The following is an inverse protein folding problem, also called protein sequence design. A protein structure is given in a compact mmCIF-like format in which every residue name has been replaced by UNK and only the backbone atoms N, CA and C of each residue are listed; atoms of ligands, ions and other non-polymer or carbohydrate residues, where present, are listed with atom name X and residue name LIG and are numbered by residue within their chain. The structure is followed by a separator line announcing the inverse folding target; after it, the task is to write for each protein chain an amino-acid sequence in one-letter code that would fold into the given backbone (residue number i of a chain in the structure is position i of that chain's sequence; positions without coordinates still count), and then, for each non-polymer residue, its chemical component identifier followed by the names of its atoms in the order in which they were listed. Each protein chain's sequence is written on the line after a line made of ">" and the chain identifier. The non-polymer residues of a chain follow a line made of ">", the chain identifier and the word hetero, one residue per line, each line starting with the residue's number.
data_IF_379008586481
#
_entry.id   IF_379008586481
#
_cell.length_a   1.000
_cell.length_b   1.000
_cell.length_c   1.000
_cell.angle_alpha   90.00
_cell.angle_beta   90.00
_cell.angle_gamma   90.00
#
_symmetry.space_group_name_H-M   'P 1'
#
loop_
_entity.id
_entity.type
_entity.pdbx_description
1 polymer ?
#
# COMPACT_ATOMS: atom_id res chain seq x y z
N UNK A 1 -3.28 -20.21 -2.00
CA UNK A 1 -1.95 -19.32 -2.04
C UNK A 1 -2.39 -17.93 -1.17
N UNK A 2 -1.89 -17.68 -0.31
CA UNK A 2 -2.51 -16.59 0.84
C UNK A 2 -2.03 -15.32 -0.18
N UNK A 3 -3.03 -14.36 -0.24
CA UNK A 3 -2.84 -12.89 -0.62
C UNK A 3 -1.87 -11.86 -0.13
N UNK A 4 -0.66 -11.73 -1.26
CA UNK A 4 0.03 -10.88 -0.75
C UNK A 4 -0.21 -9.22 -1.66
N UNK A 5 0.42 -8.52 -0.93
CA UNK A 5 0.64 -7.13 -1.24
C UNK A 5 1.88 -6.34 -1.59
N UNK A 6 1.73 -5.49 -2.42
CA UNK A 6 3.00 -5.14 -2.85
C UNK A 6 3.05 -3.45 -2.87
N UNK A 7 4.25 -3.20 -2.94
CA UNK A 7 5.15 -1.84 -2.74
C UNK A 7 6.53 -1.59 -3.02
N UNK A 8 6.23 -0.54 -3.76
CA UNK A 8 8.16 0.13 -3.87
C UNK A 8 7.99 1.20 -3.01
N UNK A 9 9.65 0.93 -2.27
CA UNK A 9 10.18 1.96 -1.50
C UNK A 9 11.68 1.81 -2.25
N UNK A 10 12.12 3.38 -2.33
CA UNK A 10 13.51 3.73 -3.00
C UNK A 10 13.65 2.37 -4.30
N UNK A 11 12.81 2.20 -5.31
CA UNK A 11 13.36 1.77 -6.14
C UNK A 11 13.38 0.11 -5.92
N UNK A 12 13.11 -0.55 -5.00
CA UNK A 12 12.79 -1.95 -4.42
C UNK A 12 11.64 -2.61 -4.54
N UNK A 13 11.20 -3.94 -4.79
CA UNK A 13 9.44 -4.13 -4.41
C UNK A 13 10.18 -4.66 -3.14
N UNK A 14 8.54 -4.74 -2.51
CA UNK A 14 8.47 -5.44 -0.89
C UNK A 14 6.82 -6.07 -1.72
N UNK A 15 7.09 -7.46 -0.64
CA UNK A 15 5.65 -8.08 -0.72
C UNK A 15 5.48 -8.19 0.91
N UNK A 16 3.87 -7.80 0.90
CA UNK A 16 3.15 -8.40 2.76
C UNK A 16 2.84 -9.08 2.42
N UNK A 17 2.48 -9.84 3.78
CA UNK A 17 1.42 -10.72 3.97
C UNK A 17 -0.07 -9.15 4.77
N UNK A 18 -1.33 -10.05 3.97
CA UNK A 18 -2.39 -8.85 4.50
C UNK A 18 -2.44 -8.10 6.12
N UNK A 19 -1.98 -8.55 7.05
CA UNK A 19 -2.28 -8.46 8.27
C UNK A 19 -0.98 -7.04 8.55
N UNK A 20 0.13 -7.14 7.93
CA UNK A 20 1.19 -6.37 8.02
C UNK A 20 1.00 -5.34 7.07
N UNK A 21 0.49 -5.37 5.84
CA UNK A 21 -0.03 -4.35 5.03
C UNK A 21 -1.04 -3.30 5.78
N UNK A 22 -1.94 -4.12 6.39
CA UNK A 22 -2.64 -3.25 6.78
C UNK A 22 -2.31 -2.03 7.89
N UNK A 23 -1.36 -2.76 8.95
CA UNK A 23 -0.56 -2.14 10.13
C UNK A 23 0.24 -0.38 9.00
N UNK A 24 0.99 -1.25 7.97
CA UNK A 24 1.82 -0.30 7.09
C UNK A 24 1.08 0.86 6.90
N UNK A 25 -0.76 0.53 6.38
CA UNK A 25 -1.30 1.68 6.06
C UNK A 25 -2.06 2.51 7.07
N UNK A 26 -1.95 1.47 8.22
CA UNK A 26 -2.62 2.13 9.65
C UNK A 26 -1.64 3.68 9.72
N UNK A 27 -0.39 3.07 9.79
CA UNK A 27 0.56 3.83 10.33
C UNK A 27 0.84 4.99 9.51
N UNK A 28 0.88 4.91 8.71
CA UNK A 28 0.89 5.67 7.63
C UNK A 28 0.01 6.79 7.07
N UNK A 29 -1.51 6.71 7.68
CA UNK A 29 -2.56 7.12 7.91
C UNK A 29 -3.09 8.19 9.20
N UNK A 30 -2.05 7.91 9.73
CA UNK A 30 -1.54 8.98 11.35
C UNK A 30 -1.15 9.32 11.48
N UNK A 31 0.95 9.50 10.90
CA UNK A 31 1.53 9.23 10.83
C UNK A 31 2.49 10.56 9.75
N UNK A 32 3.28 11.80 10.53
CA UNK A 32 3.57 12.13 9.35
C UNK A 32 4.92 11.50 9.39
N UNK A 33 5.61 10.49 8.63
CA UNK A 33 6.10 9.69 8.44
C UNK A 33 7.65 9.94 7.47
N UNK A 34 7.86 10.61 7.19
CA UNK A 34 9.32 10.85 6.88
C UNK A 34 10.53 9.77 6.53
N UNK A 35 10.19 8.91 7.30
CA UNK A 35 11.17 7.40 6.78
C UNK A 35 9.86 6.42 7.08
N UNK A 36 9.58 5.02 6.45
CA UNK A 36 8.92 4.17 6.93
C UNK A 36 9.87 2.72 6.77
N UNK A 37 10.65 2.67 7.89
CA UNK A 37 11.19 1.14 7.69
C UNK A 37 10.24 -0.39 7.46
N UNK A 38 10.42 -0.67 6.37
CA UNK A 38 9.68 -1.55 5.59
C UNK A 38 9.75 -3.05 6.57
N UNK A 39 11.37 -3.23 7.22
CA UNK A 39 11.74 -4.25 7.40
C UNK A 39 11.15 -4.64 9.18
N UNK A 40 10.59 -3.64 9.38
CA UNK A 40 9.78 -3.47 10.83
C UNK A 40 8.55 -4.32 10.72
N UNK A 41 7.67 -4.22 9.46
CA UNK A 41 6.87 -5.42 8.75
C UNK A 41 7.32 -7.17 8.77
N UNK A 42 6.79 -7.97 8.77
CA UNK A 42 6.62 -8.96 7.81
C UNK A 42 7.39 -8.95 6.42
N UNK A 43 7.70 -7.76 5.70
CA UNK A 43 8.02 -7.78 4.34
C UNK A 43 9.33 -8.70 4.06
N UNK A 44 8.91 -8.80 2.47
CA UNK A 44 10.12 -9.45 2.25
C UNK A 44 10.45 -8.51 0.31
N UNK A 45 11.86 -8.20 0.24
CA UNK A 45 12.12 -7.56 -0.77
C UNK A 45 11.78 -9.04 -1.93
N UNK A 46 11.66 -8.53 -2.64
CA UNK A 46 11.44 -9.10 -4.48
C UNK A 46 11.79 -8.42 -5.74
N UNK A 47 11.98 -9.22 -6.82
CA UNK A 47 12.52 -8.90 -8.01
C UNK A 47 11.87 -8.35 -8.71
N UNK A 48 10.84 -8.63 -8.82
CA UNK A 48 9.42 -8.17 -9.64
C UNK A 48 8.00 -8.92 -8.59
N UNK A 49 7.47 -8.05 -8.95
CA UNK A 49 5.76 -8.93 -8.42
C UNK A 49 5.08 -9.35 -9.51
N UNK A 50 3.73 -9.86 -9.02
CA UNK A 50 3.19 -10.48 -10.22
C UNK A 50 2.44 -9.15 -11.45
N UNK A 51 2.36 -9.95 -12.55
CA UNK A 51 2.02 -8.99 -13.30
C UNK A 51 0.36 -8.03 -13.69
N UNK A 52 -0.49 -8.63 -12.49
CA UNK A 52 -1.86 -8.32 -12.18
C UNK A 52 -1.62 -7.80 -10.62
N UNK A 53 -0.47 -7.87 -10.15
CA UNK A 53 -0.10 -6.30 -8.79
C UNK A 53 0.19 -5.32 -9.16
N UNK A 54 -0.89 -4.17 -8.71
CA UNK A 54 -0.91 -2.97 -8.43
C UNK A 54 0.27 -2.74 -7.39
N UNK A 55 0.96 -2.20 -7.17
CA UNK A 55 2.30 -2.10 -6.14
C UNK A 55 2.21 -0.34 -6.20
N UNK A 56 1.84 0.34 -5.06
CA UNK A 56 1.91 1.46 -4.49
C UNK A 56 3.14 1.73 -3.93
N UNK A 57 3.77 3.12 -4.51
CA UNK A 57 5.21 3.66 -4.37
C UNK A 57 4.83 4.86 -2.86
N UNK A 58 6.01 3.66 -1.68
CA UNK A 58 5.74 4.54 -0.78
C UNK A 58 6.70 5.70 -0.35
N UNK A 59 7.80 6.63 -1.69
CA UNK A 59 8.00 7.40 -1.45
C UNK A 59 7.59 8.97 -2.04
N UNK A 60 6.84 8.40 -2.90
CA UNK A 60 5.88 9.83 -2.67
C UNK A 60 4.57 9.59 -2.13
N UNK A 61 4.34 8.53 -1.22
CA UNK A 61 2.96 8.48 -0.69
C UNK A 61 2.82 9.19 0.55
N UNK A 62 2.34 10.30 -0.16
CA UNK A 62 1.52 11.56 1.24
C UNK A 62 0.49 10.69 1.92
N UNK A 63 0.05 11.60 3.06
CA UNK A 63 -0.59 10.86 4.25
C UNK A 63 -2.55 10.63 3.88
N UNK A 64 -2.36 11.13 3.06
CA UNK A 64 -3.94 11.63 1.81
C UNK A 64 -3.79 10.53 0.98
N UNK A 65 -3.01 10.06 0.58
CA UNK A 65 -3.01 8.85 -0.33
C UNK A 65 -3.08 7.26 0.63
N UNK A 66 -2.41 7.52 2.05
CA UNK A 66 -2.09 6.32 2.85
C UNK A 66 -3.79 5.85 3.07
N UNK A 67 -4.41 7.25 3.60
CA UNK A 67 -5.69 7.30 4.44
C UNK A 67 -6.77 6.54 3.28
N UNK A 68 -6.52 6.52 1.74
CA UNK A 68 -7.55 6.47 0.36
C UNK A 68 -7.39 5.30 0.72
N UNK A 69 -5.75 4.61 0.31
CA UNK A 69 -5.81 3.25 0.54
C UNK A 69 -6.13 2.35 1.58
N UNK A 70 -5.81 2.89 2.72
CA UNK A 70 -6.19 2.26 3.95
C UNK A 70 -7.78 2.08 4.22
N UNK A 71 -9.00 2.88 3.61
CA UNK A 71 -10.29 3.08 3.27
C UNK A 71 -10.49 2.11 2.24
N UNK A 72 -9.75 2.33 1.42
CA UNK A 72 -10.40 1.21 0.03
C UNK A 72 -10.03 -0.20 0.32
N UNK A 73 -8.72 -0.75 1.11
CA UNK A 73 -8.39 -1.92 1.22
C UNK A 73 -9.04 -2.67 2.59
N UNK A 74 -10.12 -1.56 3.57
CA UNK A 74 -11.34 -1.97 4.58
C UNK A 74 -11.88 -2.30 4.01
N UNK A 75 -12.58 -1.43 2.69
CA UNK A 75 -13.86 -1.91 1.78
C UNK A 75 -13.62 -3.41 1.07
N UNK A 76 -12.42 -3.08 0.15
CA UNK A 76 -12.30 -4.07 -0.57
C UNK A 76 -11.21 -5.19 -0.27
N UNK A 77 -10.63 -5.39 0.33
CA UNK A 77 -9.34 -6.30 0.69
C UNK A 77 -8.61 -6.35 -0.41
N UNK A 78 -8.22 -4.96 -1.35
CA UNK A 78 -7.62 -4.97 -2.54
C UNK A 78 -6.67 -3.64 -2.37
N UNK A 79 -5.88 -3.61 -3.76
CA UNK A 79 -4.54 -2.26 -3.46
C UNK A 79 -5.40 -1.80 -4.81
N UNK A 80 -4.74 -0.54 -4.77
CA UNK A 80 -5.46 -0.03 -5.98
C UNK A 80 -3.74 0.92 -7.04
N UNK A 81 -2.70 1.11 -6.24
CA UNK A 81 -1.55 0.93 -6.89
C UNK A 81 -1.00 1.52 -8.07
N UNK A 82 -1.66 2.71 -8.27
CA UNK A 82 -2.45 3.65 -7.94
C UNK A 82 -2.83 4.95 -9.04
N UNK A 83 -4.25 5.53 -8.95
CA UNK A 83 -4.95 6.11 -10.08
C UNK A 83 -5.76 6.90 -9.10
N UNK A 84 -5.29 7.66 -8.47
CA UNK A 84 -6.24 8.85 -7.99
C UNK A 84 -7.81 9.57 -8.80
N UNK A 85 -8.13 9.22 -10.22
CA UNK A 85 -9.03 9.21 -10.83
C UNK A 85 -10.01 8.02 -10.20
N UNK A 86 -9.87 6.63 -9.79
CA UNK A 86 -10.42 6.02 -9.48
C UNK A 86 -11.28 6.09 -8.24
N UNK A 87 -10.81 6.95 -7.31
CA UNK A 87 -11.35 6.99 -6.27
C UNK A 87 -12.12 7.86 -6.27
N UNK A 88 -12.42 9.05 -7.43
CA UNK A 88 -13.64 9.86 -6.89
C UNK A 88 -14.86 9.64 -7.19
N UNK A 89 -15.15 7.90 -8.07
CA UNK A 89 -15.99 7.34 -8.02
C UNK A 89 -16.77 6.41 -6.74
N UNK A 90 -15.83 6.21 -5.71
CA UNK A 90 -16.09 5.24 -4.73
C UNK A 90 -16.54 6.05 -3.53
N UNK A 91 -16.84 7.29 -3.40
CA UNK A 91 -17.09 8.18 -2.58
C UNK A 91 -17.86 9.39 -2.82
N UNK A 92 -18.43 9.15 -3.86
CA UNK A 92 -19.77 10.02 -4.42
C UNK A 92 -20.99 9.07 -5.02
N UNK A 93 -20.84 8.15 -4.84
CA UNK A 93 -22.56 7.11 -5.31
C UNK A 93 -22.71 6.82 -3.83
#
# INVERSE_FOLDING_TARGET
>A
MARRFYVIQLGSYWSLPKQEYLKLLQQGAVSNLVDIDLNTYQARIVKKPPLQAKPIDLSDFEIEHFQMELEHFMKTGEQTGFDAKEYVNIFFE
#
